data_IF_912229006217
#
_entry.id   IF_912229006217
#
_cell.length_a   1.000
_cell.length_b   1.000
_cell.length_c   1.000
_cell.angle_alpha   90.00
_cell.angle_beta   90.00
_cell.angle_gamma   90.00
#
_symmetry.space_group_name_H-M   'P 1'
#
loop_
_entity.id
_entity.type
_entity.pdbx_description
1 polymer ?
#
# COMPACT_ATOMS: atom_id res chain seq x y z
N UNK A 1 -20.36 -71.67 5.01
CA UNK A 1 -21.26 -70.75 6.19
C UNK A 1 -21.79 -69.70 6.22
N UNK A 2 -22.96 -68.97 6.79
CA UNK A 2 -23.40 -68.06 6.09
C UNK A 2 -23.04 -66.24 6.90
N UNK A 3 -22.94 -65.25 6.23
CA UNK A 3 -22.69 -64.42 6.47
C UNK A 3 -23.41 -63.33 7.33
N UNK A 4 -22.30 -62.80 8.59
CA UNK A 4 -23.16 -61.51 9.77
C UNK A 4 -23.17 -60.73 8.64
N UNK A 5 -24.34 -59.44 8.94
CA UNK A 5 -24.48 -58.32 9.17
C UNK A 5 -23.92 -57.19 9.81
N UNK A 6 -23.23 -56.81 9.76
CA UNK A 6 -22.89 -55.35 10.31
C UNK A 6 -23.71 -54.70 10.41
N UNK A 7 -24.14 -54.32 11.95
CA UNK A 7 -25.16 -53.47 12.55
C UNK A 7 -24.61 -51.64 12.13
N UNK A 8 -25.64 -51.05 11.99
CA UNK A 8 -26.03 -49.16 11.59
C UNK A 8 -25.51 -48.90 12.83
N UNK A 9 -24.17 -48.19 12.83
CA UNK A 9 -23.98 -47.43 13.97
C UNK A 9 -24.20 -45.95 13.79
N UNK A 10 -25.85 -46.08 14.62
CA UNK A 10 -26.57 -45.01 14.78
C UNK A 10 -26.19 -43.91 15.72
N UNK A 11 -25.27 -43.23 14.79
CA UNK A 11 -24.94 -42.13 15.39
C UNK A 11 -26.00 -40.85 15.99
N UNK A 12 -25.96 -40.92 16.93
CA UNK A 12 -26.89 -40.22 17.94
C UNK A 12 -27.22 -38.22 17.45
N UNK A 13 -27.99 -38.02 16.79
CA UNK A 13 -28.66 -36.57 16.36
C UNK A 13 -28.86 -35.63 17.58
N UNK A 14 -27.42 -35.16 18.10
CA UNK A 14 -27.25 -34.24 19.53
C UNK A 14 -28.62 -33.20 19.12
N UNK A 15 -29.67 -33.67 19.62
CA UNK A 15 -30.81 -32.51 19.47
C UNK A 15 -30.11 -31.32 20.91
N UNK A 16 -30.04 -30.28 20.83
CA UNK A 16 -30.67 -28.92 21.47
C UNK A 16 -30.33 -29.22 23.08
N UNK A 17 -28.89 -28.43 23.41
CA UNK A 17 -28.47 -27.86 24.79
C UNK A 17 -28.84 -26.31 24.00
N UNK A 18 -30.36 -25.63 24.20
CA UNK A 18 -30.47 -24.15 24.53
C UNK A 18 -29.67 -23.42 25.63
N UNK A 19 -28.70 -22.86 25.61
CA UNK A 19 -28.44 -21.93 26.36
C UNK A 19 -28.34 -20.50 25.72
N UNK A 20 -29.60 -19.98 26.23
CA UNK A 20 -30.05 -18.91 25.33
C UNK A 20 -30.12 -17.91 26.29
N UNK A 21 -29.07 -16.82 26.14
CA UNK A 21 -29.28 -15.44 27.67
C UNK A 21 -28.16 -14.31 27.00
N UNK A 22 -27.12 -15.03 26.51
CA UNK A 22 -25.95 -13.92 26.29
C UNK A 22 -25.90 -12.79 25.53
N UNK A 23 -26.79 -13.39 24.02
CA UNK A 23 -27.03 -12.73 22.69
C UNK A 23 -27.25 -11.37 22.57
N UNK A 24 -28.36 -10.77 23.05
CA UNK A 24 -28.88 -9.96 23.09
C UNK A 24 -27.99 -8.82 23.97
N UNK A 25 -27.35 -9.01 25.31
CA UNK A 25 -26.39 -8.62 25.69
C UNK A 25 -25.05 -7.88 25.00
N UNK A 26 -24.39 -9.37 24.87
CA UNK A 26 -23.27 -9.03 23.59
C UNK A 26 -23.47 -7.93 22.36
N UNK A 27 -24.30 -8.07 22.04
CA UNK A 27 -24.63 -7.31 20.46
C UNK A 27 -25.19 -5.84 21.11
N UNK A 28 -25.48 -5.52 21.91
CA UNK A 28 -26.11 -4.51 22.97
C UNK A 28 -25.07 -3.92 23.50
N UNK A 29 -24.04 -4.51 23.82
CA UNK A 29 -22.52 -3.73 24.08
C UNK A 29 -21.80 -3.72 23.08
N UNK A 30 -21.99 -4.36 22.32
CA UNK A 30 -20.82 -3.78 20.80
C UNK A 30 -21.42 -2.62 20.18
N UNK A 31 -23.08 -2.43 20.17
CA UNK A 31 -23.61 -1.23 19.77
C UNK A 31 -23.34 -0.42 20.41
N UNK A 32 -23.47 -0.02 22.11
CA UNK A 32 -23.09 0.80 23.01
C UNK A 32 -21.75 1.56 22.54
N UNK A 33 -21.05 0.53 22.45
CA UNK A 33 -19.29 0.81 22.14
C UNK A 33 -19.11 2.07 20.73
N UNK A 34 -19.69 1.18 20.00
CA UNK A 34 -19.68 1.62 18.59
C UNK A 34 -20.45 2.91 18.22
N UNK A 35 -21.38 3.15 19.50
CA UNK A 35 -22.10 4.99 19.13
C UNK A 35 -21.13 5.91 20.03
N UNK A 36 -20.53 5.28 21.26
CA UNK A 36 -19.15 5.90 21.73
C UNK A 36 -18.27 6.16 21.47
N UNK A 37 -17.75 5.17 20.34
CA UNK A 37 -16.73 5.77 19.53
C UNK A 37 -16.92 6.72 18.42
N UNK A 38 -18.17 6.50 17.80
CA UNK A 38 -18.63 7.34 16.90
C UNK A 38 -18.89 9.19 17.43
N UNK A 39 -19.30 9.11 18.44
CA UNK A 39 -19.24 10.60 19.60
C UNK A 39 -17.92 11.00 19.76
N UNK A 40 -17.17 10.12 20.71
CA UNK A 40 -15.79 10.49 20.18
C UNK A 40 -15.24 11.15 19.20
N UNK A 41 -15.15 10.46 17.98
CA UNK A 41 -14.23 10.62 16.73
C UNK A 41 -15.01 11.98 16.10
N UNK A 42 -16.07 11.86 15.92
CA UNK A 42 -16.60 12.76 15.19
C UNK A 42 -16.40 14.74 16.00
N UNK A 43 -16.54 14.30 16.93
CA UNK A 43 -15.85 16.00 17.39
C UNK A 43 -14.33 16.03 17.50
N UNK A 44 -13.77 14.45 17.64
CA UNK A 44 -12.00 14.78 17.57
C UNK A 44 -11.76 15.28 15.91
N UNK A 45 -12.47 14.56 15.01
CA UNK A 45 -12.25 14.60 13.93
C UNK A 45 -12.79 16.06 12.91
N UNK A 46 -13.80 16.89 13.66
CA UNK A 46 -13.62 18.41 13.59
C UNK A 46 -12.74 19.09 14.64
N UNK A 47 -12.26 18.86 15.30
CA UNK A 47 -11.21 19.38 16.11
C UNK A 47 -10.02 19.05 15.43
N UNK A 48 -9.67 17.91 14.61
CA UNK A 48 -8.90 17.92 13.43
C UNK A 48 -8.48 18.34 12.46
N UNK A 49 -9.46 18.92 12.01
CA UNK A 49 -9.39 19.59 10.49
C UNK A 49 -9.25 21.07 10.79
N UNK A 50 -7.80 21.26 9.95
CA UNK A 50 -7.22 22.63 10.51
C UNK A 50 -7.81 23.44 9.50
N UNK A 51 -8.45 24.43 10.23
CA UNK A 51 -9.18 25.20 8.96
C UNK A 51 -8.52 26.17 8.64
N UNK A 52 -8.62 25.87 7.14
CA UNK A 52 -7.58 26.20 6.20
C UNK A 52 -7.92 28.06 5.77
N UNK A 53 -8.24 28.06 6.71
CA UNK A 53 -8.76 29.70 6.88
C UNK A 53 -6.88 30.62 6.22
N UNK A 54 -7.17 30.63 4.76
CA UNK A 54 -5.71 31.40 3.83
C UNK A 54 -5.61 32.67 4.45
N UNK A 55 -4.27 32.16 5.09
CA UNK A 55 -3.52 33.78 5.08
C UNK A 55 -2.14 33.48 4.39
N UNK A 56 -2.64 33.75 3.29
CA UNK A 56 -1.70 34.47 2.20
C UNK A 56 -0.72 35.75 2.36
N UNK A 57 0.26 35.53 3.79
CA UNK A 57 1.47 36.30 4.08
C UNK A 57 3.02 35.87 3.41
N UNK A 58 2.90 37.41 2.49
CA UNK A 58 4.42 37.06 2.08
C UNK A 58 5.45 37.55 2.86
N UNK A 59 6.26 36.73 2.45
CA UNK A 59 7.57 37.16 3.31
C UNK A 59 8.67 37.10 2.64
N UNK A 60 9.19 38.15 1.50
CA UNK A 60 10.99 38.20 1.66
C UNK A 60 11.47 38.47 2.15
N UNK A 61 12.60 37.34 2.26
CA UNK A 61 13.85 37.58 2.82
C UNK A 61 14.95 37.48 2.02
N UNK A 62 15.60 38.19 1.71
CA UNK A 62 17.13 37.97 0.99
C UNK A 62 18.15 37.61 1.79
N UNK A 63 19.29 37.42 0.76
CA UNK A 63 20.32 37.40 1.38
C UNK A 63 21.41 36.42 2.53
N UNK A 64 22.35 35.45 1.98
CA UNK A 64 23.91 35.21 1.93
C UNK A 64 24.66 34.69 0.46
N UNK A 65 25.31 35.58 0.31
CA UNK A 65 25.90 36.17 -0.71
C UNK A 65 27.24 35.01 -0.02
N UNK A 66 28.08 33.94 -0.94
CA UNK A 66 29.48 33.23 -0.35
C UNK A 66 30.13 33.71 -2.03
N UNK A 67 31.08 34.66 -2.54
CA UNK A 67 32.21 34.67 -3.49
C UNK A 67 33.22 32.97 -3.30
N UNK A 68 33.51 32.85 -4.19
CA UNK A 68 34.59 31.89 -4.32
C UNK A 68 34.47 30.70 -5.30
N UNK A 69 35.32 30.97 -6.36
CA UNK A 69 36.29 30.68 -6.98
C UNK A 69 36.49 28.91 -7.87
N UNK A 70 36.41 28.83 -8.99
CA UNK A 70 36.95 28.16 -9.96
C UNK A 70 35.75 27.11 -11.06
N UNK A 71 35.15 27.66 -11.85
CA UNK A 71 34.64 27.33 -13.07
C UNK A 71 35.48 26.34 -14.14
N UNK A 72 35.77 25.02 -14.07
CA UNK A 72 35.90 24.32 -15.23
C UNK A 72 34.13 24.64 -16.56
N UNK A 73 34.85 24.66 -17.44
CA UNK A 73 33.80 25.19 -18.75
C UNK A 73 33.22 23.98 -19.12
N UNK A 74 32.16 23.63 -18.62
CA UNK A 74 31.59 22.27 -18.76
C UNK A 74 31.08 22.31 -20.56
N UNK A 75 31.70 21.77 -21.35
CA UNK A 75 31.71 21.12 -22.49
C UNK A 75 29.55 20.85 -22.65
N UNK A 76 29.54 21.64 -23.75
CA UNK A 76 27.76 20.96 -23.55
C UNK A 76 27.49 19.54 -24.09
N UNK A 77 27.49 18.68 -23.15
CA UNK A 77 27.31 17.14 -23.27
C UNK A 77 26.23 17.07 -24.52
N UNK A 78 26.17 16.30 -25.49
CA UNK A 78 25.02 16.45 -26.91
C UNK A 78 23.78 15.89 -25.68
N UNK A 79 22.64 16.72 -26.28
CA UNK A 79 21.06 15.94 -25.43
C UNK A 79 20.77 14.68 -25.96
N UNK A 80 20.92 13.60 -24.72
CA UNK A 80 20.55 12.16 -25.31
C UNK A 80 19.61 12.67 -25.27
N UNK A 81 18.64 11.70 -26.26
CA UNK A 81 17.09 11.92 -26.88
C UNK A 81 16.62 11.48 -24.98
N UNK A 82 15.51 11.83 -24.88
CA UNK A 82 14.72 11.43 -23.81
C UNK A 82 14.02 10.00 -23.92
N UNK A 83 14.66 9.21 -22.80
CA UNK A 83 14.44 7.75 -22.38
C UNK A 83 13.25 7.47 -22.78
N UNK A 84 12.60 6.94 -23.44
CA UNK A 84 11.15 6.47 -23.02
C UNK A 84 10.92 6.05 -22.14
N UNK A 85 9.25 6.75 -21.88
CA UNK A 85 9.06 6.61 -20.16
C UNK A 85 9.32 5.46 -19.23
N UNK A 86 9.33 5.47 -18.22
CA UNK A 86 9.59 4.02 -17.95
C UNK A 86 7.99 3.19 -17.99
N UNK A 87 7.86 1.97 -18.26
CA UNK A 87 7.02 1.26 -18.25
C UNK A 87 6.01 0.95 -16.83
N UNK A 88 6.98 0.78 -15.87
CA UNK A 88 6.69 0.54 -14.63
C UNK A 88 7.85 2.13 -13.77
N UNK A 89 6.36 2.38 -12.59
CA UNK A 89 6.57 3.48 -11.65
C UNK A 89 6.44 2.77 -10.71
N UNK A 90 7.34 2.83 -9.56
CA UNK A 90 7.03 2.38 -8.08
C UNK A 90 6.88 3.98 -7.29
N UNK A 91 5.71 3.44 -6.75
CA UNK A 91 5.36 4.18 -5.26
C UNK A 91 6.12 4.38 -4.39
N UNK A 92 6.15 5.19 -3.25
CA UNK A 92 7.23 5.36 -2.03
C UNK A 92 6.82 3.72 -1.10
N UNK A 93 7.95 3.06 -0.60
CA UNK A 93 7.87 2.37 0.29
C UNK A 93 7.37 2.57 1.64
N UNK A 94 5.88 1.51 1.32
CA UNK A 94 5.22 2.13 3.32
C UNK A 94 5.23 0.67 3.79
N UNK A 95 5.64 1.17 5.22
CA UNK A 95 6.00 -0.10 6.42
C UNK A 95 4.86 -0.23 6.71
N UNK A 96 3.98 -1.30 6.35
CA UNK A 96 2.80 -1.53 7.11
C UNK A 96 2.09 -2.05 8.04
N UNK A 97 3.72 -3.09 8.28
CA UNK A 97 3.17 -4.01 10.17
C UNK A 97 4.39 -4.25 10.68
N UNK A 98 5.12 -3.90 11.77
CA UNK A 98 6.54 -4.81 12.41
C UNK A 98 5.76 -5.55 13.98
N UNK A 99 6.44 -6.61 14.28
CA UNK A 99 5.74 -7.06 15.54
C UNK A 99 6.58 -8.30 15.64
N UNK A 100 6.83 -8.85 16.84
CA UNK A 100 7.33 -9.99 17.08
C UNK A 100 7.41 -11.19 16.60
N UNK A 101 5.80 -11.34 15.80
CA UNK A 101 5.26 -12.16 14.86
C UNK A 101 3.98 -11.72 13.84
N UNK A 102 4.02 -12.44 12.89
CA UNK A 102 2.82 -12.10 12.00
C UNK A 102 1.29 -12.22 12.67
N UNK A 103 1.20 -12.67 13.58
CA UNK A 103 -0.24 -12.55 14.37
C UNK A 103 -0.26 -12.22 15.23
N UNK A 104 0.88 -11.20 16.25
CA UNK A 104 0.96 -10.43 17.45
C UNK A 104 0.25 -8.74 16.72
N UNK A 105 0.06 -8.02 17.56
CA UNK A 105 -0.43 -6.86 17.81
C UNK A 105 0.74 -6.27 17.02
N UNK A 106 0.93 -5.84 15.63
CA UNK A 106 1.69 -5.18 15.31
C UNK A 106 1.66 -3.25 15.52
N UNK A 107 2.79 -3.21 15.36
CA UNK A 107 3.01 -1.59 15.18
C UNK A 107 3.07 -1.65 13.76
N UNK A 108 2.54 -0.40 13.47
CA UNK A 108 2.05 0.22 11.61
C UNK A 108 2.56 1.39 11.77
N UNK A 109 3.21 1.41 10.37
CA UNK A 109 3.31 3.12 9.85
C UNK A 109 5.39 3.30 10.01
N UNK A 110 5.21 4.77 10.62
CA UNK A 110 6.60 5.27 10.98
C UNK A 110 7.10 4.84 12.32
N UNK A 111 6.86 4.10 12.94
CA UNK A 111 7.24 2.94 13.98
C UNK A 111 7.99 2.00 13.94
N UNK A 112 8.09 1.35 12.70
CA UNK A 112 8.78 0.44 12.37
C UNK A 112 10.26 0.80 11.35
N UNK A 113 11.41 0.35 11.89
CA UNK A 113 12.07 0.15 11.28
C UNK A 113 12.33 0.23 9.73
N UNK A 114 13.68 1.19 9.23
CA UNK A 114 13.65 1.14 7.92
C UNK A 114 14.54 -0.48 7.88
N UNK A 115 14.41 -1.04 6.35
CA UNK A 115 15.18 -2.22 6.07
C UNK A 115 15.73 -1.81 4.27
N UNK A 116 16.59 -1.41 4.24
CA UNK A 116 17.04 -0.56 3.29
C UNK A 116 17.56 -1.59 2.37
N UNK A 117 18.25 -3.05 2.60
CA UNK A 117 18.52 -3.79 1.91
C UNK A 117 17.23 -4.85 1.27
N UNK A 118 16.38 -4.93 2.21
CA UNK A 118 14.94 -6.05 1.84
C UNK A 118 14.17 -4.76 0.97
N UNK A 119 13.90 -3.80 1.24
CA UNK A 119 13.12 -2.62 0.54
C UNK A 119 14.34 -2.32 -0.92
N UNK A 120 15.42 -2.43 -1.12
CA UNK A 120 15.86 -2.24 -2.48
C UNK A 120 16.16 -3.30 -3.14
N UNK A 121 16.04 -4.71 -2.79
CA UNK A 121 15.66 -5.98 -3.30
C UNK A 121 14.31 -6.11 -3.83
N UNK A 122 13.28 -5.41 -3.23
CA UNK A 122 12.06 -6.02 -3.67
C UNK A 122 11.67 -4.96 -4.97
N UNK A 123 12.57 -3.26 -4.50
CA UNK A 123 12.23 -2.37 -5.99
C UNK A 123 13.18 -3.25 -7.32
N UNK A 124 14.36 -3.51 -6.96
CA UNK A 124 15.38 -4.01 -7.98
C UNK A 124 14.39 -5.67 -8.81
N UNK A 125 13.60 -6.41 -7.76
CA UNK A 125 13.37 -7.41 -8.54
C UNK A 125 11.65 -7.28 -9.48
N UNK A 126 10.93 -6.14 -8.26
CA UNK A 126 9.60 -5.32 -9.42
C UNK A 126 10.37 -4.79 -10.97
N UNK A 127 11.17 -3.94 -10.91
CA UNK A 127 11.54 -2.96 -11.86
C UNK A 127 12.63 -4.49 -13.21
N UNK A 128 13.23 -5.58 -12.32
CA UNK A 128 14.16 -6.53 -13.25
C UNK A 128 12.88 -7.34 -13.76
N UNK A 129 11.39 -7.85 -13.32
CA UNK A 129 10.20 -8.61 -13.96
C UNK A 129 9.30 -7.33 -14.63
N UNK A 130 9.33 -6.78 -15.17
CA UNK A 130 8.15 -5.92 -15.92
C UNK A 130 7.30 -6.67 -16.52
N UNK A 131 7.94 -7.94 -16.77
CA UNK A 131 7.33 -8.88 -18.46
C UNK A 131 6.15 -10.10 -17.30
N UNK A 132 6.59 -10.10 -16.21
CA UNK A 132 5.27 -10.45 -15.30
C UNK A 132 3.93 -10.00 -14.61
N UNK A 133 3.68 -8.64 -14.96
CA UNK A 133 2.92 -7.62 -15.25
C UNK A 133 1.58 -8.66 -16.07
N UNK A 134 0.06 -8.69 -15.38
CA UNK A 134 -0.49 -8.90 -16.06
C UNK A 134 -0.78 -7.92 -17.62
N UNK A 135 -0.88 -8.41 -18.82
CA UNK A 135 -0.93 -8.16 -19.99
C UNK A 135 -2.29 -7.84 -20.49
N UNK A 136 -2.46 -6.67 -19.30
CA UNK A 136 -3.73 -5.73 -19.50
C UNK A 136 -3.22 -4.54 -20.65
N UNK A 137 -4.30 -4.49 -21.34
CA UNK A 137 -4.63 -2.96 -22.11
C UNK A 137 -4.53 -1.46 -21.57
N UNK A 138 -5.33 -2.09 -20.47
CA UNK A 138 -5.72 -0.76 -19.32
C UNK A 138 -4.13 -0.27 -18.19
N UNK A 139 -4.05 0.48 -17.94
CA UNK A 139 -3.10 0.85 -16.93
C UNK A 139 -3.53 0.26 -15.72
N UNK A 140 -2.38 -0.12 -14.78
CA UNK A 140 -2.97 -0.90 -13.30
C UNK A 140 -2.20 -0.66 -12.55
N UNK A 141 -2.33 -1.02 -11.60
CA UNK A 141 -1.26 -1.14 -9.67
C UNK A 141 -1.47 -2.41 -9.48
N UNK A 142 0.07 -2.80 -8.92
CA UNK A 142 -0.45 -3.92 -7.98
C UNK A 142 0.32 -3.30 -6.69
N UNK A 143 -0.03 -3.79 -5.57
CA UNK A 143 0.34 -3.40 -4.29
C UNK A 143 1.25 -4.86 -4.32
N UNK A 144 2.57 -4.70 -3.83
CA UNK A 144 3.85 -5.65 -3.60
C UNK A 144 3.55 -5.94 -2.02
N UNK A 145 2.93 -6.77 -1.60
CA UNK A 145 3.54 -6.69 0.40
C UNK A 145 4.23 -7.88 0.45
N UNK A 146 5.86 -7.96 0.77
CA UNK A 146 6.84 -8.52 1.56
C UNK A 146 6.64 -8.66 2.54
N UNK A 147 6.64 -9.78 3.23
CA UNK A 147 6.68 -10.17 4.22
C UNK A 147 8.54 -10.67 4.90
N UNK A 148 8.64 -10.21 6.05
CA UNK A 148 9.95 -10.44 6.44
C UNK A 148 9.90 -11.20 7.37
N UNK A 149 9.75 -12.75 7.95
CA UNK A 149 10.93 -12.77 9.14
C UNK A 149 11.83 -13.71 9.32
N UNK A 150 12.63 -12.20 10.45
CA UNK A 150 14.49 -12.91 10.98
C UNK A 150 14.35 -14.16 11.63
N UNK A 151 13.63 -14.55 12.17
CA UNK A 151 13.79 -15.57 13.01
C UNK A 151 13.43 -17.01 12.14
N UNK A 152 12.64 -17.03 10.76
CA UNK A 152 12.91 -18.15 10.01
C UNK A 152 13.76 -17.93 8.91
N UNK A 153 14.49 -16.66 8.18
CA UNK A 153 15.06 -16.08 8.12
C UNK A 153 13.93 -16.29 6.28
N UNK A 154 12.82 -16.22 6.39
CA UNK A 154 12.33 -16.62 5.10
C UNK A 154 11.74 -15.33 4.91
N UNK A 155 11.83 -14.91 3.50
CA UNK A 155 10.94 -13.96 2.60
C UNK A 155 9.37 -14.68 2.24
N UNK A 156 8.04 -14.02 1.98
CA UNK A 156 7.08 -14.21 1.05
C UNK A 156 6.36 -12.93 0.78
N UNK A 157 5.99 -12.83 -0.35
CA UNK A 157 5.56 -11.78 -1.38
C UNK A 157 3.69 -12.47 -1.26
N UNK A 158 2.97 -11.06 -1.57
CA UNK A 158 1.82 -11.72 -1.43
C UNK A 158 1.38 -10.26 -2.77
N UNK A 159 0.29 -10.14 -3.39
CA UNK A 159 -0.75 -9.04 -3.48
C UNK A 159 -1.53 -8.40 -2.12
N UNK A 160 -1.38 -7.10 -1.82
CA UNK A 160 -2.38 -6.38 -0.84
C UNK A 160 -3.31 -6.09 -1.68
N UNK A 161 -4.10 -5.49 -0.49
CA UNK A 161 -5.94 -5.25 -0.57
C UNK A 161 -5.72 -3.92 -1.77
N UNK A 162 -4.60 -3.16 -2.11
CA UNK A 162 -4.29 -2.19 -2.73
C UNK A 162 -4.11 -1.94 -4.18
N UNK A 163 -4.66 -1.27 -4.91
CA UNK A 163 -3.86 -1.85 -6.59
C UNK A 163 -5.39 -1.78 -7.40
N UNK A 164 -5.65 -1.91 -8.59
CA UNK A 164 -6.47 -1.95 -9.48
C UNK A 164 -6.57 -3.78 -9.74
N UNK A 165 -5.03 -4.32 -9.94
CA UNK A 165 -4.97 -5.60 -10.29
C UNK A 165 -5.30 -6.78 -9.17
N UNK A 166 -5.98 -7.19 -8.79
CA UNK A 166 -6.55 -8.50 -7.88
C UNK A 166 -6.50 -9.81 -8.14
N UNK A 167 -6.67 -10.71 -7.57
CA UNK A 167 -6.93 -11.97 -6.96
C UNK A 167 -5.84 -12.92 -8.11
N UNK A 168 -6.42 -13.90 -8.99
CA UNK A 168 -5.28 -14.94 -9.84
C UNK A 168 -4.03 -14.04 -10.55
N UNK A 169 -4.50 -13.41 -11.27
CA UNK A 169 -3.66 -12.02 -12.09
C UNK A 169 -2.37 -11.73 -11.26
N UNK A 170 -3.07 -11.06 -9.86
CA UNK A 170 -2.15 -10.25 -8.95
C UNK A 170 -1.12 -11.28 -8.25
N UNK A 171 -1.70 -12.62 -8.21
CA UNK A 171 -1.04 -13.66 -7.87
C UNK A 171 0.19 -14.02 -8.13
N UNK A 172 0.06 -13.90 -9.67
CA UNK A 172 0.84 -14.68 -10.93
C UNK A 172 1.57 -13.47 -10.82
N UNK A 173 1.77 -12.52 -11.03
CA UNK A 173 2.40 -11.16 -10.81
C UNK A 173 3.86 -11.32 -9.72
N UNK A 174 3.06 -11.68 -8.58
CA UNK A 174 3.86 -11.58 -6.76
C UNK A 174 4.22 -12.91 -7.16
N UNK A 175 4.30 -14.08 -7.22
CA UNK A 175 4.84 -14.97 -7.41
C UNK A 175 6.42 -15.36 -8.40
N UNK A 176 6.02 -14.30 -9.70
CA UNK A 176 7.28 -13.82 -10.21
C UNK A 176 8.27 -13.26 -9.44
N UNK A 177 7.89 -12.35 -8.82
CA UNK A 177 8.87 -11.49 -8.51
C UNK A 177 9.42 -11.96 -7.20
N UNK A 178 8.67 -12.38 -6.41
CA UNK A 178 9.01 -13.73 -5.22
C UNK A 178 9.98 -14.52 -5.75
N UNK A 179 10.35 -15.39 -6.55
CA UNK A 179 11.21 -15.77 -7.42
C UNK A 179 12.45 -14.98 -7.66
N UNK A 180 12.37 -13.77 -7.77
CA UNK A 180 13.42 -12.93 -8.17
C UNK A 180 14.35 -12.05 -6.77
N UNK A 181 13.25 -12.21 -5.88
CA UNK A 181 14.04 -11.75 -4.68
C UNK A 181 14.87 -12.24 -4.52
N UNK A 182 16.43 -11.62 -4.20
CA UNK A 182 17.43 -12.45 -3.48
C UNK A 182 18.29 -11.57 -2.54
N UNK A 183 17.69 -11.90 -1.40
CA UNK A 183 18.31 -10.83 -0.67
C UNK A 183 19.60 -11.63 0.50
N UNK A 184 20.70 -10.90 0.28
CA UNK A 184 22.48 -12.09 0.10
C UNK A 184 22.37 -11.52 1.95
N UNK A 185 22.10 -10.27 2.48
CA UNK A 185 22.05 -10.25 4.14
C UNK A 185 21.12 -10.23 4.84
N UNK A 186 20.66 -10.80 5.99
CA UNK A 186 20.08 -11.14 6.65
C UNK A 186 20.88 -10.10 8.40
N UNK A 187 21.22 -10.36 8.31
CA UNK A 187 22.29 -9.24 9.74
C UNK A 187 21.82 -8.27 9.68
N UNK A 188 20.83 -7.07 9.70
CA UNK A 188 20.24 -6.09 9.16
C UNK A 188 20.44 -5.96 10.70
N UNK A 189 20.12 -4.43 11.65
CA UNK A 189 19.47 -4.30 12.91
C UNK A 189 18.59 -4.32 12.64
N UNK A 190 17.96 -4.72 13.60
CA UNK A 190 16.27 -4.43 13.73
C UNK A 190 15.93 -4.62 15.17
N UNK A 191 14.79 -4.05 15.24
CA UNK A 191 14.00 -3.96 16.74
C UNK A 191 13.16 -5.07 16.68
N UNK A 192 12.23 -5.68 15.41
CA UNK A 192 11.43 -6.96 15.71
C UNK A 192 11.80 -7.80 14.69
N UNK A 193 10.88 -9.28 15.06
CA UNK A 193 11.35 -10.27 14.51
C UNK A 193 10.59 -10.14 12.92
N UNK A 194 9.42 -9.58 12.86
CA UNK A 194 8.35 -9.92 11.54
C UNK A 194 7.98 -8.14 11.17
N UNK A 195 8.23 -8.15 10.06
CA UNK A 195 8.54 -6.93 8.87
C UNK A 195 7.10 -7.62 7.90
N UNK A 196 6.10 -6.39 7.66
CA UNK A 196 5.33 -6.44 6.38
C UNK A 196 5.77 -4.93 5.73
N UNK A 197 6.20 -5.17 4.37
CA UNK A 197 6.57 -4.05 3.78
C UNK A 197 5.90 -4.07 2.08
N UNK A 198 4.85 -2.60 1.76
CA UNK A 198 4.20 -2.55 0.88
C UNK A 198 5.31 -1.72 -0.18
N UNK A 199 4.91 -1.87 -1.56
CA UNK A 199 5.29 -1.32 -2.52
C UNK A 199 4.00 -1.02 -4.12
N UNK A 200 3.76 -0.02 -3.84
CA UNK A 200 2.42 0.03 -5.19
C UNK A 200 3.62 0.69 -6.69
N UNK A 201 3.42 -0.95 -7.68
CA UNK A 201 4.08 -0.67 -8.69
C UNK A 201 2.52 -0.36 -9.65
N UNK A 202 2.80 0.83 -9.92
CA UNK A 202 1.77 1.00 -11.43
C UNK A 202 2.16 0.91 -12.87
N UNK A 203 1.92 -0.20 -13.34
CA UNK A 203 2.26 -0.61 -14.92
C UNK A 203 1.38 0.40 -16.08
N UNK A 204 1.93 0.72 -16.69
CA UNK A 204 1.51 1.51 -18.06
C UNK A 204 0.84 0.68 -18.79
N UNK A 205 -0.60 0.92 -19.12
CA UNK A 205 -1.18 -0.31 -20.69
C UNK A 205 -0.54 -0.38 -21.64
N UNK A 206 -0.64 -1.08 -22.55
CA UNK A 206 0.12 -1.07 -23.60
C UNK A 206 -0.38 0.12 -24.78
N UNK A 207 -1.39 0.95 -24.75
CA UNK A 207 -1.57 2.13 -25.21
C UNK A 207 -0.51 2.76 -24.00
N UNK A 208 0.49 3.24 -24.38
CA UNK A 208 1.16 4.44 -23.89
C UNK A 208 0.36 5.52 -24.06
N UNK A 209 -0.80 6.26 -23.81
CA UNK A 209 -1.63 7.03 -23.70
C UNK A 209 -0.39 8.26 -23.06
N UNK A 210 0.59 9.00 -23.54
CA UNK A 210 1.33 10.19 -22.84
C UNK A 210 0.29 10.55 -21.48
N UNK A 211 1.05 10.76 -20.33
CA UNK A 211 0.93 11.19 -19.10
C UNK A 211 0.05 12.87 -20.03
N UNK A 212 -1.07 13.24 -19.09
CA UNK A 212 -1.05 14.98 -19.63
C UNK A 212 0.12 15.41 -18.48
N UNK A 213 0.52 16.61 -19.09
CA UNK A 213 1.67 16.74 -18.66
C UNK A 213 1.20 17.80 -17.32
N UNK A 214 1.70 17.17 -15.96
CA UNK A 214 0.79 18.23 -14.78
C UNK A 214 1.46 19.47 -15.18
N UNK A 215 -0.05 20.05 -15.38
CA UNK A 215 -0.03 21.77 -16.35
C UNK A 215 -1.25 21.95 -16.95
N UNK A 216 -1.65 21.64 -17.36
CA UNK A 216 -2.68 21.75 -17.79
C UNK A 216 -4.54 21.84 -16.77
N UNK A 217 -4.00 23.10 -15.91
CA UNK A 217 -5.43 23.58 -15.56
C UNK A 217 -6.63 23.17 -15.87
N UNK A 218 -7.57 22.56 -15.32
CA UNK A 218 -8.66 22.46 -15.85
C UNK A 218 -9.27 23.57 -15.80
N UNK A 219 -9.51 24.56 -17.00
CA UNK A 219 -10.44 25.52 -17.11
C UNK A 219 -11.66 25.68 -16.44
N UNK A 220 -11.91 26.99 -15.38
CA UNK A 220 -12.79 26.62 -15.06
C UNK A 220 -14.40 26.20 -15.49
N UNK A 221 -15.25 25.77 -14.84
CA UNK A 221 -16.67 25.67 -15.86
C UNK A 221 -17.31 27.21 -15.52
N UNK A 222 -17.37 27.90 -16.67
CA UNK A 222 -17.78 29.02 -16.72
C UNK A 222 -19.56 28.52 -16.45
N UNK A 223 -20.27 29.51 -15.03
CA UNK A 223 -21.29 28.85 -14.14
C UNK A 223 -22.31 29.89 -15.17
N UNK A 224 -22.93 29.25 -15.26
CA UNK A 224 -24.70 30.03 -16.15
C UNK A 224 -24.88 31.26 -15.30
N UNK A 225 -24.95 32.80 -16.23
CA UNK A 225 -25.23 33.82 -16.19
C UNK A 225 -26.41 33.98 -14.88
N UNK A 226 -27.06 34.82 -14.08
CA UNK A 226 -27.93 34.35 -13.08
C UNK A 226 -28.79 35.73 -13.66
N UNK A 227 -29.78 35.17 -14.19
CA UNK A 227 -30.95 36.63 -14.83
C UNK A 227 -31.60 37.52 -13.66
N UNK A 228 -30.90 38.70 -14.48
CA UNK A 228 -31.47 40.26 -13.77
C UNK A 228 -33.01 40.33 -13.81
N UNK A 229 -33.71 41.04 -12.23
CA UNK A 229 -34.67 40.59 -11.64
C UNK A 229 -34.49 42.11 -11.68
N UNK A 230 -35.07 43.28 -11.96
CA UNK A 230 -36.12 44.40 -11.67
C UNK A 230 -37.08 44.39 -10.95
#
# INVERSE_FOLDING_TARGET
>A
MPSVPGEPRIRRLGLGSSSGGDRPLRAQVVVGLVCVAVLIAVPLYLLRKPSFKGSAEAASASASASNGAGAPRAQPAPATPPAPPPRLTLGPVQKVRCGASAAATPNEGTLCDTLPPFEEALKQAILGNEGCAPKSKLKGSINYVLTVDFARKKLHIFPGASGDWRGKQARRATSCVEAAVKVADWNVPHQYRFYAIAVLATYAGAQGEPLPAAGTTPAAPSGPALPNFE
#
